data_IF_673063379514
#
_entry.id   IF_673063379514
#
_cell.length_a   1.000
_cell.length_b   1.000
_cell.length_c   1.000
_cell.angle_alpha   90.00
_cell.angle_beta   90.00
_cell.angle_gamma   90.00
#
_symmetry.space_group_name_H-M   'P 1'
#
loop_
_entity.id
_entity.type
_entity.pdbx_description
1 polymer ?
#
# COMPACT_ATOMS: atom_id res chain seq x y z
N UNK A 1 -12.77 -5.87 -12.23
CA UNK A 1 -12.08 -7.15 -10.95
C UNK A 1 -13.18 -7.40 -9.83
N UNK A 2 -13.41 -8.59 -9.00
CA UNK A 2 -14.67 -8.61 -7.87
C UNK A 2 -14.00 -7.45 -6.70
N UNK A 3 -14.86 -6.97 -5.91
CA UNK A 3 -13.74 -6.44 -4.74
C UNK A 3 -13.00 -8.07 -4.01
N UNK A 4 -13.70 -8.99 -3.71
CA UNK A 4 -12.81 -9.77 -3.30
C UNK A 4 -11.45 -9.88 -4.32
N UNK A 5 -11.23 -9.68 -5.13
CA UNK A 5 -9.91 -9.92 -5.75
C UNK A 5 -9.03 -8.51 -6.00
N UNK A 6 -10.01 -7.38 -5.51
CA UNK A 6 -9.23 -6.40 -5.33
C UNK A 6 -8.24 -6.27 -4.14
N UNK A 7 -9.25 -6.57 -2.64
CA UNK A 7 -8.77 -7.32 -1.37
C UNK A 7 -7.17 -7.75 -1.43
N UNK A 8 -7.52 -8.78 -2.18
CA UNK A 8 -6.61 -10.07 -2.81
C UNK A 8 -5.18 -9.06 -3.09
N UNK A 9 -5.26 -8.35 -4.33
CA UNK A 9 -4.54 -7.90 -4.91
C UNK A 9 -3.51 -7.01 -4.27
N UNK A 10 -4.41 -5.97 -3.01
CA UNK A 10 -3.91 -5.09 -2.27
C UNK A 10 -3.35 -5.38 -1.40
N UNK A 11 -3.48 -6.86 -0.69
CA UNK A 11 -2.74 -7.73 0.00
C UNK A 11 -1.60 -8.67 -0.50
N UNK A 12 -1.54 -8.38 -1.43
CA UNK A 12 -0.06 -8.82 -2.53
C UNK A 12 0.55 -7.45 -2.05
N UNK A 13 0.18 -6.31 -2.72
CA UNK A 13 1.11 -5.17 -2.87
C UNK A 13 1.36 -4.69 -1.01
N UNK A 14 0.55 -4.95 -0.80
CA UNK A 14 0.82 -4.68 0.87
C UNK A 14 1.93 -5.52 1.65
N UNK A 15 2.12 -6.98 1.54
CA UNK A 15 3.04 -7.75 1.68
C UNK A 15 4.49 -7.33 1.16
N UNK A 16 4.54 -7.05 -0.30
CA UNK A 16 5.65 -6.88 -1.41
C UNK A 16 6.52 -5.61 -0.17
N UNK A 17 5.48 -4.49 0.09
CA UNK A 17 6.01 -3.24 0.50
C UNK A 17 6.58 -3.66 2.22
N UNK A 18 6.03 -4.41 3.07
CA UNK A 18 6.47 -5.10 3.88
C UNK A 18 7.24 -5.50 3.89
N UNK A 19 8.51 -6.31 2.94
CA UNK A 19 9.17 -7.08 3.16
C UNK A 19 10.70 -6.07 2.44
N UNK A 20 10.05 -5.45 2.39
CA UNK A 20 11.41 -3.99 1.86
C UNK A 20 12.20 -3.58 2.96
N UNK A 21 13.63 -3.04 3.06
CA UNK A 21 14.31 -2.82 4.01
C UNK A 21 13.39 -1.28 4.15
N UNK A 22 13.28 -1.33 5.88
CA UNK A 22 12.71 -0.30 6.31
C UNK A 22 13.56 1.46 5.55
N UNK A 23 14.96 1.56 5.39
CA UNK A 23 15.40 2.89 4.39
C UNK A 23 14.91 2.99 3.58
N UNK A 24 14.38 2.11 2.54
CA UNK A 24 14.28 1.88 1.30
C UNK A 24 12.80 2.36 1.05
N UNK A 25 12.33 1.68 1.87
CA UNK A 25 10.57 2.52 2.30
C UNK A 25 10.48 4.20 2.49
N UNK A 26 11.24 4.45 3.75
CA UNK A 26 11.30 5.89 4.04
C UNK A 26 11.75 6.66 2.90
N UNK A 27 13.43 6.05 1.86
CA UNK A 27 13.34 6.98 1.08
C UNK A 27 12.65 6.73 0.03
N UNK A 28 12.18 6.06 -0.58
CA UNK A 28 10.98 5.72 -1.79
C UNK A 28 9.80 6.58 -1.47
N UNK A 29 9.30 6.57 -0.20
CA UNK A 29 7.73 6.63 0.21
C UNK A 29 8.37 8.31 1.12
N UNK A 30 9.47 9.29 0.57
CA UNK A 30 9.45 10.27 1.24
C UNK A 30 8.32 11.40 0.14
N UNK A 31 7.72 11.02 -0.72
CA UNK A 31 6.50 10.92 -1.40
C UNK A 31 5.20 9.85 -1.78
N UNK A 32 3.96 9.77 -1.51
CA UNK A 32 3.36 8.86 -2.15
C UNK A 32 3.66 8.45 -3.29
N UNK A 33 3.99 6.84 -3.35
CA UNK A 33 4.16 6.55 -5.12
C UNK A 33 2.74 6.13 -5.31
N UNK A 34 2.56 6.21 -6.61
CA UNK A 34 1.50 5.54 -7.64
C UNK A 34 1.83 4.77 -8.53
N UNK A 35 1.62 3.78 -8.86
CA UNK A 35 1.28 2.66 -9.83
C UNK A 35 0.96 2.03 -10.36
N UNK A 36 0.61 1.43 -11.15
CA UNK A 36 -0.40 0.46 -11.85
C UNK A 36 -0.57 -1.22 -11.76
N UNK A 37 -1.11 -1.97 -11.64
CA UNK A 37 -0.85 -3.15 -11.25
C UNK A 37 -2.81 -4.10 -12.31
N UNK A 38 -2.36 -4.90 -12.84
CA UNK A 38 -3.23 -5.44 -13.74
C UNK A 38 -3.01 -5.83 -15.39
N UNK A 39 -3.77 -6.58 -15.91
CA UNK A 39 -3.49 -6.70 -17.59
C UNK A 39 -4.55 -6.83 -17.83
N UNK A 40 -4.67 -5.78 -19.42
CA UNK A 40 -5.64 -5.63 -20.44
C UNK A 40 -6.58 -4.10 -19.76
N UNK A 41 -7.65 -4.25 -19.44
CA UNK A 41 -8.68 -3.89 -18.61
C UNK A 41 -8.98 -3.66 -17.78
N UNK A 42 -8.53 -4.43 -16.99
CA UNK A 42 -8.40 -4.77 -15.29
C UNK A 42 -7.19 -3.76 -14.70
N UNK A 43 -6.23 -2.59 -15.20
CA UNK A 43 -5.29 -1.88 -14.85
C UNK A 43 -6.25 -1.06 -13.08
N UNK A 44 -5.42 -1.30 -11.92
CA UNK A 44 -5.84 -0.39 -10.93
C UNK A 44 -4.78 0.31 -10.43
N UNK A 45 -4.77 1.66 -10.03
CA UNK A 45 -3.76 2.00 -9.71
C UNK A 45 -4.15 1.83 -8.10
N UNK A 46 -2.52 1.58 -7.75
CA UNK A 46 -2.19 1.39 -6.22
C UNK A 46 -1.70 2.93 -5.94
N UNK A 47 -1.83 3.35 -4.89
CA UNK A 47 -1.14 4.55 -3.93
C UNK A 47 -0.81 3.65 -3.13
N UNK A 48 0.60 4.13 -2.79
CA UNK A 48 1.42 3.89 -1.21
C UNK A 48 1.92 4.78 -0.66
N UNK A 49 1.42 5.25 0.12
CA UNK A 49 1.75 6.49 1.51
C UNK A 49 2.32 6.25 2.81
N UNK A 50 3.73 6.79 2.90
CA UNK A 50 4.38 6.75 4.09
C UNK A 50 3.32 7.58 5.38
N UNK A 51 2.79 7.04 6.41
CA UNK A 51 2.05 8.15 6.90
C UNK A 51 2.33 8.15 8.06
N UNK A 52 3.31 7.56 8.29
CA UNK A 52 4.33 7.98 9.94
C UNK A 52 5.89 6.95 9.75
N UNK A 53 6.84 7.96 10.07
CA UNK A 53 8.67 7.55 10.31
C UNK A 53 8.60 7.70 11.82
N UNK A 54 9.25 7.06 12.85
CA UNK A 54 9.41 7.38 14.19
C UNK A 54 10.89 6.51 14.55
N UNK A 55 11.41 6.89 15.42
CA UNK A 55 12.19 6.07 16.53
C UNK A 55 12.01 4.61 16.60
N UNK A 56 10.63 4.54 16.75
CA UNK A 56 9.87 3.28 17.34
C UNK A 56 9.42 2.07 16.29
N UNK A 57 8.91 2.82 14.98
CA UNK A 57 8.05 2.09 13.52
C UNK A 57 8.27 2.72 12.44
N UNK A 58 7.70 2.39 11.48
CA UNK A 58 7.50 3.05 10.39
C UNK A 58 5.87 2.75 9.57
N UNK A 59 4.98 3.65 9.92
CA UNK A 59 3.33 2.98 9.12
C UNK A 59 3.46 3.35 7.25
N UNK A 60 2.84 2.73 7.16
CA UNK A 60 2.36 2.71 5.73
C UNK A 60 0.97 2.41 5.33
N UNK A 61 0.56 2.94 4.18
CA UNK A 61 -0.60 2.22 3.91
C UNK A 61 -0.30 2.43 2.61
N UNK A 62 -1.39 1.21 2.04
CA UNK A 62 -1.38 0.97 0.79
C UNK A 62 -3.37 0.86 0.49
N UNK A 63 -3.10 1.22 -1.12
CA UNK A 63 -4.58 2.08 -1.51
C UNK A 63 -4.97 1.47 -3.13
N UNK A 64 -5.78 0.88 -3.23
CA UNK A 64 -6.51 0.98 -4.89
C UNK A 64 -6.95 2.09 -4.76
N UNK A 65 -6.75 2.70 -6.04
CA UNK A 65 -7.80 3.88 -6.73
C UNK A 65 -7.86 3.09 -7.68
N UNK A 66 -9.11 3.15 -8.46
CA UNK A 66 -9.19 2.87 -9.74
C UNK A 66 -9.85 4.17 -10.66
N UNK A 67 -10.04 5.01 -9.88
CA UNK A 67 -10.70 6.35 -10.59
C UNK A 67 -12.37 6.03 -10.65
N UNK A 68 -12.79 4.92 -10.19
CA UNK A 68 -14.26 5.19 -10.02
C UNK A 68 -14.79 6.00 -8.84
N UNK A 69 -15.76 6.74 -9.05
CA UNK A 69 -16.42 7.42 -8.13
C UNK A 69 -17.04 7.10 -7.05
N UNK A 70 -17.06 5.83 -6.70
CA UNK A 70 -17.24 4.98 -5.79
C UNK A 70 -16.08 4.27 -4.65
N UNK A 71 -14.69 4.39 -4.95
CA UNK A 71 -13.88 4.22 -4.34
C UNK A 71 -13.23 5.72 -4.23
N UNK A 72 -13.20 6.66 -4.68
CA UNK A 72 -13.38 7.81 -4.71
C UNK A 72 -13.97 8.56 -2.86
N UNK A 73 -14.84 7.70 -2.68
CA UNK A 73 -16.04 7.82 -1.02
C UNK A 73 -14.58 7.10 -0.44
N UNK A 74 -14.89 5.77 -0.72
CA UNK A 74 -14.62 4.70 1.02
C UNK A 74 -13.53 3.85 0.09
N UNK A 75 -12.49 4.20 -0.29
CA UNK A 75 -11.27 3.08 -0.86
C UNK A 75 -10.81 2.09 -0.35
N UNK A 76 -10.90 0.77 -0.97
CA UNK A 76 -9.81 -0.40 -0.50
C UNK A 76 -8.58 0.19 -0.22
N UNK A 77 -8.74 0.15 1.58
CA UNK A 77 -7.30 0.75 2.32
C UNK A 77 -6.30 -0.95 3.08
N UNK A 78 -5.32 -1.04 2.53
CA UNK A 78 -4.10 -1.76 3.57
C UNK A 78 -3.48 -0.83 4.29
N UNK A 79 -3.15 -1.83 5.92
CA UNK A 79 -1.91 -0.67 5.90
C UNK A 79 -1.14 -2.07 6.94
N UNK A 80 0.52 -1.69 7.49
CA UNK A 80 1.62 -2.45 7.80
C UNK A 80 2.52 -1.34 8.54
N UNK A 81 2.53 -2.13 10.06
CA UNK A 81 3.88 -1.47 10.46
C UNK A 81 5.17 -2.43 10.29
N UNK A 82 5.99 -1.59 10.58
CA UNK A 82 7.69 -2.25 10.55
C UNK A 82 7.68 -1.59 12.24
N UNK A 83 8.09 -2.25 13.02
CA UNK A 83 8.71 -1.95 13.94
C UNK A 83 10.35 -1.94 14.01
N UNK A 84 11.25 -1.15 14.64
CA UNK A 84 12.56 -1.27 14.14
C UNK A 84 13.41 -2.25 15.51
N UNK A 85 12.66 -2.88 16.07
CA UNK A 85 12.98 -4.44 16.08
C UNK A 85 12.92 -5.94 15.40
N UNK A 86 12.59 -5.65 14.25
CA UNK A 86 12.29 -6.79 13.22
C UNK A 86 10.57 -6.94 13.27
N UNK A 87 9.70 -6.41 14.09
CA UNK A 87 8.52 -7.00 14.05
C UNK A 87 7.46 -6.16 12.80
N UNK A 88 6.87 -6.72 12.49
CA UNK A 88 5.72 -6.62 11.35
C UNK A 88 4.07 -6.88 11.93
N UNK A 89 3.31 -6.10 11.55
CA UNK A 89 2.24 -5.60 11.95
C UNK A 89 1.31 -5.69 10.49
N UNK A 90 0.59 -5.89 10.23
CA UNK A 90 -0.47 -6.28 9.18
C UNK A 90 -1.71 -5.97 9.50
#
# INVERSE_FOLDING_TARGET
MTEAQLRELLSQETLAWAERPPADIVAELAKPQTYCRGTGNTWHEIEVTLLEATDDYIHVKTSINDGSLVWALEPITSSFLIYRDGRIEI
#
